data_IF_187502656395
#
_entry.id   IF_187502656395
#
_cell.length_a   1.000
_cell.length_b   1.000
_cell.length_c   1.000
_cell.angle_alpha   90.00
_cell.angle_beta   90.00
_cell.angle_gamma   90.00
#
_symmetry.space_group_name_H-M   'P 1'
#
loop_
_entity.id
_entity.type
_entity.pdbx_description
1 polymer ?
#
# COMPACT_ATOMS: atom_id res chain seq x y z
N UNK A 1 -14.17 -5.14 2.56
CA UNK A 1 -13.31 -6.23 2.13
C UNK A 1 -13.90 -7.20 3.65
N UNK A 2 -14.62 -8.13 3.41
CA UNK A 2 -14.84 -8.96 4.20
C UNK A 2 -13.18 -10.39 4.56
N UNK A 3 -13.17 -10.67 5.60
CA UNK A 3 -12.44 -11.34 6.20
C UNK A 3 -11.71 -12.44 5.61
N UNK A 4 -12.59 -13.28 5.35
CA UNK A 4 -12.98 -14.52 4.19
C UNK A 4 -11.79 -14.06 2.83
N UNK A 5 -12.51 -13.32 2.80
CA UNK A 5 -11.76 -12.63 0.98
C UNK A 5 -10.44 -12.15 1.31
N UNK A 6 -9.89 -11.58 2.11
CA UNK A 6 -9.01 -10.96 2.58
C UNK A 6 -7.26 -12.09 2.11
N UNK A 7 -7.75 -13.30 2.27
CA UNK A 7 -5.90 -13.43 2.67
C UNK A 7 -5.67 -13.94 0.87
N UNK A 8 -6.50 -13.27 -0.19
CA UNK A 8 -5.75 -13.34 -1.64
C UNK A 8 -5.85 -11.90 -2.22
N UNK A 9 -5.91 -10.65 -0.85
CA UNK A 9 -6.05 -9.54 -1.38
C UNK A 9 -3.99 -9.01 -0.76
N UNK A 10 -3.63 -8.18 -1.36
CA UNK A 10 -2.73 -7.36 -1.29
C UNK A 10 -3.25 -6.02 -0.85
N UNK A 11 -2.59 -5.23 0.36
CA UNK A 11 -2.91 -3.62 0.54
C UNK A 11 -1.21 -3.27 -0.39
N UNK A 12 -1.54 -2.33 -0.98
CA UNK A 12 -1.08 -1.34 -1.52
C UNK A 12 -1.24 0.37 -1.20
N UNK A 13 0.04 0.49 -0.52
CA UNK A 13 -0.31 2.05 -0.17
C UNK A 13 1.10 2.80 -1.31
N UNK A 14 0.34 3.82 -1.52
CA UNK A 14 1.06 4.60 -2.35
C UNK A 14 1.26 6.03 -1.82
N UNK A 15 2.35 6.56 -1.76
CA UNK A 15 2.83 8.14 -1.24
C UNK A 15 2.79 8.74 -2.36
N UNK A 16 2.36 9.90 -2.38
CA UNK A 16 2.38 10.96 -3.91
C UNK A 16 3.14 12.66 -3.23
N UNK A 17 3.31 13.06 -3.98
CA UNK A 17 3.67 14.27 -3.96
C UNK A 17 2.40 14.92 -4.53
N UNK A 18 1.77 16.01 -3.58
CA UNK A 18 1.33 17.00 -3.97
C UNK A 18 1.37 18.24 -4.51
N UNK A 19 0.30 18.20 -5.76
CA UNK A 19 0.82 19.44 -6.86
C UNK A 19 -0.74 19.75 -7.61
N UNK A 20 -0.39 21.33 -6.68
CA UNK A 20 -2.05 21.81 -6.95
C UNK A 20 -2.13 22.36 -8.68
N UNK A 21 -0.95 21.83 -9.59
CA UNK A 21 -1.42 22.95 -10.55
C UNK A 21 -1.28 21.58 -11.91
N UNK A 22 -0.90 20.37 -11.38
CA UNK A 22 -0.46 19.55 -12.09
C UNK A 22 -0.91 18.19 -11.82
N UNK A 23 -0.84 17.00 -12.35
CA UNK A 23 -0.72 15.04 -12.04
C UNK A 23 0.11 15.18 -10.59
N UNK A 24 -0.40 14.36 -9.62
CA UNK A 24 0.41 13.83 -8.80
C UNK A 24 1.34 12.76 -8.52
N UNK A 25 2.71 13.22 -8.44
CA UNK A 25 3.94 12.08 -9.25
C UNK A 25 3.61 10.99 -7.73
N UNK A 26 3.72 10.15 -8.16
CA UNK A 26 3.97 8.76 -7.16
C UNK A 26 5.66 8.67 -6.92
N UNK A 27 5.86 8.85 -5.33
CA UNK A 27 7.24 9.13 -5.29
C UNK A 27 7.33 7.18 -4.90
N UNK A 28 6.72 6.36 -3.95
CA UNK A 28 7.04 4.90 -4.02
C UNK A 28 5.17 4.45 -3.41
N UNK A 29 6.00 3.11 -3.31
CA UNK A 29 5.14 2.36 -2.55
C UNK A 29 5.14 1.34 -1.63
N UNK A 30 3.99 0.65 -0.71
CA UNK A 30 4.47 -0.31 -0.26
C UNK A 30 3.71 -1.55 -0.49
N UNK A 31 3.60 -2.66 0.01
CA UNK A 31 3.17 -3.50 -0.99
C UNK A 31 2.71 -4.67 0.28
N UNK A 32 1.82 -5.11 0.95
CA UNK A 32 1.90 -6.17 2.16
C UNK A 32 0.45 -7.17 1.46
N UNK A 33 1.06 -8.52 1.97
CA UNK A 33 -0.24 -9.50 1.17
C UNK A 33 -0.69 -9.59 2.40
N UNK A 34 -2.15 -9.75 2.25
CA UNK A 34 -2.78 -9.54 3.78
C UNK A 34 -3.16 -10.67 4.35
N UNK A 35 -2.14 -11.95 4.03
CA UNK A 35 -2.36 -13.65 4.11
C UNK A 35 -1.19 -13.60 5.46
N UNK A 36 -0.18 -12.59 5.48
CA UNK A 36 1.05 -12.59 6.37
C UNK A 36 0.67 -11.49 7.58
N UNK A 37 -0.16 -10.77 7.70
CA UNK A 37 -0.69 -9.75 8.42
C UNK A 37 -1.33 -10.24 9.59
N UNK A 38 -1.27 -10.42 10.82
CA UNK A 38 -1.98 -10.69 12.04
C UNK A 38 -2.78 -9.69 12.22
N UNK A 39 -3.78 -10.05 12.31
CA UNK A 39 -5.10 -9.17 12.82
C UNK A 39 -5.73 -8.81 14.32
N UNK A 40 -5.32 -9.88 14.76
CA UNK A 40 -5.33 -10.14 16.21
C UNK A 40 -4.60 -9.37 17.04
N UNK A 41 -3.89 -8.15 16.49
CA UNK A 41 -2.90 -7.12 17.36
C UNK A 41 -2.82 -6.12 16.21
N UNK A 42 -1.94 -4.86 16.98
CA UNK A 42 -1.54 -3.67 16.52
C UNK A 42 -0.73 -4.11 16.25
N UNK A 43 -0.64 -4.19 14.43
CA UNK A 43 0.65 -4.16 13.61
C UNK A 43 1.21 -2.71 13.36
N UNK A 44 2.27 -2.48 13.90
CA UNK A 44 3.40 -1.17 14.05
C UNK A 44 4.47 -1.52 13.10
N UNK A 45 4.97 -1.02 12.07
CA UNK A 45 6.55 -1.26 11.20
C UNK A 45 6.25 -0.48 10.17
N UNK A 46 7.67 -0.06 10.02
CA UNK A 46 8.35 0.41 9.09
C UNK A 46 8.45 -0.04 7.97
N UNK A 47 8.20 0.16 6.93
CA UNK A 47 8.97 -0.28 5.47
C UNK A 47 9.87 0.64 4.76
N UNK A 48 10.59 0.33 3.63
CA UNK A 48 11.04 1.66 2.35
C UNK A 48 9.98 1.46 1.42
N UNK A 49 10.02 2.54 0.79
CA UNK A 49 9.25 2.69 -0.48
C UNK A 49 9.48 1.79 -1.54
N UNK A 50 9.22 1.18 -1.88
CA UNK A 50 9.23 0.90 -3.28
C UNK A 50 9.12 1.55 -4.71
N UNK A 51 9.67 1.39 -5.74
CA UNK A 51 9.27 2.03 -7.47
C UNK A 51 7.30 2.05 -7.23
N UNK A 52 7.34 2.50 -7.31
CA UNK A 52 5.71 2.80 -7.74
C UNK A 52 5.56 2.14 -9.03
N UNK A 53 4.35 1.09 -9.48
CA UNK A 53 4.49 0.85 -10.95
C UNK A 53 3.62 1.74 -11.07
N UNK A 54 3.67 2.03 -12.29
CA UNK A 54 2.39 3.34 -13.32
C UNK A 54 1.35 2.75 -13.75
N UNK A 55 0.18 3.56 -12.75
CA UNK A 55 -1.09 3.33 -13.29
C UNK A 55 -0.97 3.51 -14.92
N UNK A 56 -0.92 2.64 -15.78
CA UNK A 56 -1.87 2.88 -17.05
C UNK A 56 -2.64 3.89 -17.57
#
# INVERSE_FOLDING_TARGET
VPYAELGGKTLVMTVYDFDRFSKHDAIGDVRMHMNKVDFSYLTDEWRDLQKAEKEE
#
